data_IF_199828875244
#
_entry.id   IF_199828875244
#
_cell.length_a   1.000
_cell.length_b   1.000
_cell.length_c   1.000
_cell.angle_alpha   90.00
_cell.angle_beta   90.00
_cell.angle_gamma   90.00
#
_symmetry.space_group_name_H-M   'P 1'
#
loop_
_entity.id
_entity.type
_entity.pdbx_description
1 polymer ?
#
# COMPACT_ATOMS: atom_id res chain seq x y z
N UNK A 1 -16.85 20.69 -12.69
CA UNK A 1 -16.05 19.61 -13.21
C UNK A 1 -16.94 18.39 -13.29
N UNK A 2 -17.18 17.86 -14.73
CA UNK A 2 -17.97 17.07 -14.99
C UNK A 2 -17.34 15.82 -14.64
N UNK A 3 -18.50 15.26 -13.64
CA UNK A 3 -17.88 13.86 -13.27
C UNK A 3 -18.53 12.75 -14.42
N UNK A 4 -17.03 12.36 -14.68
CA UNK A 4 -17.98 11.51 -15.77
C UNK A 4 -17.15 10.29 -15.74
N UNK A 5 -18.28 9.24 -15.15
CA UNK A 5 -18.45 7.81 -14.15
C UNK A 5 -17.56 7.21 -15.50
N UNK A 6 -16.98 6.59 -15.41
CA UNK A 6 -16.52 5.44 -16.74
C UNK A 6 -15.77 6.28 -18.07
N UNK A 7 -14.91 6.93 -17.49
CA UNK A 7 -14.10 8.02 -18.41
C UNK A 7 -13.14 7.01 -19.27
N UNK A 8 -12.87 5.99 -18.45
CA UNK A 8 -11.67 4.46 -19.14
C UNK A 8 -12.20 3.83 -19.69
N UNK A 9 -13.67 3.55 -19.29
CA UNK A 9 -14.72 2.79 -20.49
C UNK A 9 -14.59 3.54 -22.41
N UNK A 10 -14.48 5.34 -22.02
CA UNK A 10 -15.02 5.95 -23.19
C UNK A 10 -13.85 5.42 -24.63
N UNK A 11 -14.67 5.39 -25.67
CA UNK A 11 -13.12 4.23 -26.50
C UNK A 11 -13.13 3.03 -26.88
N UNK A 12 -13.27 2.10 -25.76
CA UNK A 12 -12.72 0.75 -25.65
C UNK A 12 -12.87 0.09 -26.79
N UNK A 13 -12.21 -0.63 -26.82
CA UNK A 13 -12.18 -2.02 -27.92
C UNK A 13 -11.95 -2.92 -27.70
N UNK A 14 -13.09 -3.70 -28.18
CA UNK A 14 -13.31 -5.00 -27.92
C UNK A 14 -12.23 -6.04 -27.98
N UNK A 15 -11.21 -5.66 -29.02
CA UNK A 15 -10.39 -6.19 -29.01
C UNK A 15 -8.96 -6.17 -28.05
N UNK A 16 -9.02 -5.53 -27.41
CA UNK A 16 -7.97 -5.30 -25.86
C UNK A 16 -8.96 -6.33 -25.21
N UNK A 17 -10.20 -6.68 -24.62
CA UNK A 17 -10.71 -7.10 -23.80
C UNK A 17 -9.58 -8.88 -23.42
N UNK A 18 -9.35 -9.48 -24.27
CA UNK A 18 -8.54 -10.91 -23.68
C UNK A 18 -7.34 -10.05 -23.03
N UNK A 19 -6.76 -9.58 -24.10
CA UNK A 19 -5.11 -8.66 -23.42
C UNK A 19 -5.87 -8.02 -22.19
N UNK A 20 -6.82 -7.74 -21.83
CA UNK A 20 -6.77 -6.86 -20.42
C UNK A 20 -7.05 -7.88 -19.30
N UNK A 21 -8.24 -8.76 -19.68
CA UNK A 21 -8.53 -9.80 -18.79
C UNK A 21 -7.08 -10.43 -18.55
N UNK A 22 -5.76 -11.34 -19.58
CA UNK A 22 -5.11 -11.85 -18.94
C UNK A 22 -3.65 -10.93 -18.15
N UNK A 23 -3.87 -9.58 -18.26
CA UNK A 23 -3.31 -9.08 -17.52
C UNK A 23 -3.69 -8.28 -16.14
N UNK A 24 -5.41 -8.56 -15.95
CA UNK A 24 -5.95 -8.09 -14.68
C UNK A 24 -5.51 -9.65 -14.16
N UNK A 25 -5.61 -10.56 -14.53
CA UNK A 25 -5.07 -11.85 -13.22
C UNK A 25 -3.92 -12.01 -13.00
N UNK A 26 -2.84 -11.47 -14.01
CA UNK A 26 -1.48 -11.33 -13.28
C UNK A 26 -1.60 -9.99 -12.69
N UNK A 27 -2.02 -9.27 -12.50
CA UNK A 27 -2.08 -7.91 -11.77
C UNK A 27 -2.67 -8.59 -9.95
N UNK A 28 -4.39 -9.52 -10.74
CA UNK A 28 -4.50 -9.88 -9.27
C UNK A 28 -3.61 -11.19 -8.60
N UNK A 29 -2.91 -11.72 -8.96
CA UNK A 29 -1.93 -12.99 -8.49
C UNK A 29 -0.75 -12.24 -7.99
N UNK A 30 -0.59 -11.36 -8.37
CA UNK A 30 0.46 -9.95 -7.51
C UNK A 30 0.47 -9.28 -6.50
N UNK A 31 -1.01 -8.90 -6.39
CA UNK A 31 -1.58 -8.10 -5.55
C UNK A 31 -1.87 -8.76 -4.26
N UNK A 32 -2.27 -9.85 -4.34
CA UNK A 32 -3.17 -10.58 -3.13
C UNK A 32 -1.94 -10.90 -2.43
N UNK A 33 -0.58 -11.73 -2.74
CA UNK A 33 0.38 -11.96 -1.44
C UNK A 33 0.79 -10.10 -1.26
N UNK A 34 0.70 -9.41 -1.62
CA UNK A 34 1.32 -7.82 -1.22
C UNK A 34 0.55 -7.40 -0.83
N UNK A 35 -0.48 -7.39 -0.90
CA UNK A 35 -1.94 -6.84 0.51
C UNK A 35 -2.02 -7.65 1.85
N UNK A 36 -2.42 -9.03 1.38
CA UNK A 36 -2.17 -9.57 2.79
C UNK A 36 -0.88 -9.25 3.70
N UNK A 37 0.12 -9.21 3.13
CA UNK A 37 1.18 -9.06 3.29
C UNK A 37 1.42 -7.07 4.00
N UNK A 38 1.13 -6.03 3.35
CA UNK A 38 0.44 -4.47 3.52
C UNK A 38 -0.38 -4.96 5.29
N UNK A 39 -1.57 -5.67 5.15
CA UNK A 39 -2.29 -5.63 5.89
C UNK A 39 -1.36 -5.79 7.35
N UNK A 40 -0.79 -7.04 7.18
CA UNK A 40 -0.43 -7.26 8.67
C UNK A 40 0.81 -6.62 8.80
N UNK A 41 1.34 -5.65 8.28
CA UNK A 41 2.43 -4.36 8.59
C UNK A 41 1.70 -3.49 9.08
N UNK A 42 0.08 -2.82 8.90
CA UNK A 42 -0.96 -2.29 9.72
C UNK A 42 -1.20 -2.71 10.95
N UNK A 43 -1.07 -3.91 11.29
CA UNK A 43 -1.28 -4.34 12.48
C UNK A 43 -2.93 -5.08 12.45
N UNK A 44 -3.40 -5.36 11.00
CA UNK A 44 -4.39 -6.05 10.85
C UNK A 44 -4.26 -7.53 10.38
N UNK A 45 -5.54 -8.16 10.66
CA UNK A 45 -5.39 -9.68 9.82
C UNK A 45 -5.31 -9.79 8.43
N UNK A 46 -4.51 -10.69 7.47
CA UNK A 46 -4.17 -10.16 6.00
C UNK A 46 -4.98 -10.62 5.49
N UNK A 47 -6.49 -11.15 5.91
CA UNK A 47 -7.93 -11.27 5.33
C UNK A 47 -7.96 -10.12 4.47
N UNK A 48 -8.25 -8.82 5.30
CA UNK A 48 -8.64 -7.75 4.85
C UNK A 48 -7.71 -6.90 3.98
N UNK A 49 -6.45 -7.20 4.47
CA UNK A 49 -5.75 -6.73 2.79
C UNK A 49 -6.66 -7.25 1.39
N UNK A 50 -7.38 -8.64 1.49
CA UNK A 50 -7.94 -8.49 0.16
C UNK A 50 -9.22 -7.70 -0.37
N UNK A 51 -9.71 -7.19 1.21
CA UNK A 51 -10.57 -6.64 1.02
C UNK A 51 -10.66 -5.33 0.30
N UNK A 52 -9.13 -4.21 1.33
CA UNK A 52 -8.76 -3.26 0.42
C UNK A 52 -8.06 -3.12 -0.50
N UNK A 53 -8.04 -4.20 -1.33
CA UNK A 53 -7.27 -4.80 -2.51
C UNK A 53 -8.63 -4.51 -3.39
N UNK A 54 -10.30 -5.22 -3.38
CA UNK A 54 -11.01 -5.22 -4.19
C UNK A 54 -12.06 -4.11 -4.31
N UNK A 55 -12.07 -3.46 -3.45
CA UNK A 55 -13.36 -1.99 -3.37
C UNK A 55 -12.64 -1.13 -3.56
N UNK A 56 -11.71 -0.65 -2.75
CA UNK A 56 -10.95 0.48 -3.74
C UNK A 56 -10.91 0.83 -4.95
N UNK A 57 -10.23 -0.33 -5.52
CA UNK A 57 -9.51 -0.33 -6.74
C UNK A 57 -11.04 -0.25 -7.89
N UNK A 58 -12.16 -0.76 -7.69
CA UNK A 58 -13.39 -0.73 -8.42
C UNK A 58 -13.64 0.66 -7.82
N UNK A 59 -13.69 1.07 -7.12
CA UNK A 59 -14.02 2.41 -7.03
C UNK A 59 -13.21 3.34 -7.57
N UNK A 60 -12.41 2.93 -7.29
CA UNK A 60 -11.13 4.05 -8.14
C UNK A 60 -11.00 4.04 -9.61
N UNK A 61 -11.47 2.68 -10.43
CA UNK A 61 -11.77 2.11 -11.74
C UNK A 61 -13.21 3.12 -12.30
N UNK A 62 -14.30 3.47 -11.34
CA UNK A 62 -15.79 4.34 -11.82
C UNK A 62 -15.16 5.38 -11.45
N UNK A 63 -14.53 6.42 -10.88
CA UNK A 63 -14.35 7.61 -10.28
C UNK A 63 -12.60 8.38 -10.94
N UNK A 64 -12.11 7.08 -11.23
CA UNK A 64 -10.94 7.93 -11.66
C UNK A 64 -10.90 8.32 -13.03
N UNK A 65 -10.17 9.55 -13.57
CA UNK A 65 -9.99 9.82 -15.24
C UNK A 65 -8.68 9.54 -15.44
N UNK A 66 -7.84 8.84 -14.66
CA UNK A 66 -6.51 8.15 -15.30
C UNK A 66 -6.60 6.53 -16.11
N UNK A 67 -6.17 6.84 -16.68
CA UNK A 67 -6.12 5.29 -17.32
C UNK A 67 -5.04 4.12 -17.16
N UNK A 68 -3.94 5.08 -17.10
CA UNK A 68 -2.71 4.44 -16.59
C UNK A 68 -1.81 4.51 -15.12
N UNK A 69 -2.71 4.85 -14.17
CA UNK A 69 -2.66 4.51 -12.79
C UNK A 69 -3.39 3.24 -12.37
N UNK A 70 -2.69 2.31 -11.63
CA UNK A 70 -3.31 1.34 -10.96
C UNK A 70 -3.36 1.40 -9.41
N UNK A 71 -4.96 2.23 -8.66
CA UNK A 71 -4.85 2.02 -7.48
C UNK A 71 -4.76 0.73 -6.58
N UNK A 72 -3.77 0.68 -5.28
CA UNK A 72 -3.88 -0.21 -4.64
C UNK A 72 -3.02 0.09 -3.28
N UNK A 73 -3.20 -1.38 -2.24
CA UNK A 73 -2.32 -1.16 -1.07
C UNK A 73 -1.17 -0.97 -1.03
N UNK A 74 -0.56 0.05 -0.46
CA UNK A 74 0.60 0.87 -0.35
C UNK A 74 1.44 0.33 1.04
N UNK A 75 2.57 0.06 0.94
CA UNK A 75 3.77 -0.13 2.00
C UNK A 75 3.92 1.12 3.22
N UNK A 76 3.91 2.50 2.61
CA UNK A 76 4.04 3.69 3.67
C UNK A 76 2.95 4.04 4.23
N UNK A 77 1.73 4.27 3.77
CA UNK A 77 0.69 4.23 4.64
C UNK A 77 0.34 3.00 5.44
N UNK A 78 0.73 1.69 5.17
CA UNK A 78 0.57 0.71 6.25
C UNK A 78 1.22 0.75 7.01
N UNK A 79 2.58 1.11 6.86
CA UNK A 79 3.44 1.49 7.92
C UNK A 79 3.88 2.36 8.93
N UNK A 80 2.81 4.11 8.45
CA UNK A 80 2.21 4.63 9.49
C UNK A 80 1.37 3.85 10.50
N UNK A 81 0.31 3.61 9.60
CA UNK A 81 -1.07 3.03 10.72
C UNK A 81 -0.36 2.07 11.74
N UNK A 82 0.60 1.31 11.54
CA UNK A 82 1.13 -0.08 12.10
C UNK A 82 1.91 1.02 13.24
N UNK A 83 2.86 1.68 13.08
CA UNK A 83 3.65 2.65 13.70
C UNK A 83 2.90 3.04 14.86
N UNK A 84 1.67 3.84 14.42
CA UNK A 84 0.78 4.97 15.21
C UNK A 84 0.27 3.73 16.17
N UNK A 85 -0.47 2.89 16.01
CA UNK A 85 -1.21 1.86 16.71
C UNK A 85 -0.31 1.24 17.89
N UNK A 86 0.88 0.89 17.70
CA UNK A 86 2.31 0.63 18.41
C UNK A 86 2.48 1.87 19.36
N UNK A 87 2.64 2.89 18.77
CA UNK A 87 2.63 4.12 19.11
C UNK A 87 2.00 4.48 20.57
N UNK A 88 0.10 4.23 20.26
CA UNK A 88 -0.50 4.12 21.22
C UNK A 88 -0.46 2.66 22.15
N UNK A 89 0.38 1.99 22.33
CA UNK A 89 0.48 0.63 22.89
C UNK A 89 -0.87 -0.51 22.61
N UNK A 90 -1.34 -0.23 20.95
CA UNK A 90 -2.27 -1.36 20.40
C UNK A 90 -1.72 -2.57 19.81
N UNK A 91 -2.40 -3.33 20.79
CA UNK A 91 -1.77 -4.87 19.84
C UNK A 91 -1.72 -4.68 18.39
N UNK A 92 -1.28 -5.22 17.73
CA UNK A 92 -1.80 -5.74 16.34
C UNK A 92 -2.80 -6.97 16.36
N UNK A 93 -3.45 -7.03 15.92
CA UNK A 93 -4.69 -7.60 15.69
C UNK A 93 -5.64 -8.11 16.17
N UNK A 94 -5.62 -7.15 17.76
CA UNK A 94 -6.85 -6.72 18.56
C UNK A 94 -8.48 -6.11 18.13
N UNK A 95 -8.91 -6.33 18.38
CA UNK A 95 -10.27 -5.72 18.38
C UNK A 95 -10.25 -4.15 18.88
N UNK A 96 -9.42 -3.79 19.34
CA UNK A 96 -8.93 -2.34 19.40
C UNK A 96 -8.24 -1.87 18.37
N UNK A 97 -7.53 -2.41 17.53
CA UNK A 97 -6.99 -2.04 16.42
C UNK A 97 -7.71 -2.14 15.21
N UNK A 98 -8.43 -3.12 15.64
CA UNK A 98 -9.61 -3.21 14.24
C UNK A 98 -10.83 -1.86 13.99
N UNK A 99 -10.75 -0.98 15.92
CA UNK A 99 -11.54 0.08 15.50
C UNK A 99 -11.28 0.99 15.22
N UNK A 100 -9.81 1.24 15.56
CA UNK A 100 -9.12 2.41 14.87
C UNK A 100 -8.12 2.37 13.93
N UNK A 101 -8.43 1.35 12.77
CA UNK A 101 -8.33 2.17 11.54
C UNK A 101 -9.31 2.27 10.93
N UNK A 102 -10.46 1.66 10.78
CA UNK A 102 -11.80 2.27 10.15
C UNK A 102 -11.78 3.75 10.46
N UNK A 103 -11.48 4.33 11.36
CA UNK A 103 -11.66 5.90 12.47
C UNK A 103 -9.93 6.73 11.52
N UNK A 104 -8.98 5.85 11.43
CA UNK A 104 -7.96 6.84 11.18
C UNK A 104 -8.45 6.72 8.96
N UNK A 105 -8.75 5.78 8.84
CA UNK A 105 -8.78 5.40 6.91
C UNK A 105 -10.38 6.78 7.24
N UNK A 106 -10.90 6.57 7.85
CA UNK A 106 -11.88 8.37 7.53
C UNK A 106 -11.25 9.62 7.74
N UNK A 107 -10.37 9.78 8.84
CA UNK A 107 -9.79 10.58 8.74
C UNK A 107 -9.08 11.35 7.76
N UNK A 108 -8.59 10.22 7.74
CA UNK A 108 -7.26 10.20 6.47
C UNK A 108 -8.13 10.70 4.68
N UNK A 109 -9.19 9.67 4.68
CA UNK A 109 -10.18 10.67 3.98
C UNK A 109 -10.43 11.67 3.86
N UNK A 110 -11.25 12.71 5.16
CA UNK A 110 -11.45 13.66 5.36
C UNK A 110 -9.98 14.73 4.93
N UNK A 111 -8.80 14.81 5.53
CA UNK A 111 -7.73 15.00 5.25
C UNK A 111 -7.88 15.33 3.89
N UNK A 112 -7.78 14.05 3.14
CA UNK A 112 -7.73 14.12 1.62
C UNK A 112 -8.74 14.75 0.65
N UNK A 113 -10.28 14.60 1.24
CA UNK A 113 -11.30 16.12 0.67
C UNK A 113 -11.21 16.90 1.32
N UNK A 114 -10.38 17.76 2.21
CA UNK A 114 -10.18 19.03 2.33
C UNK A 114 -9.25 19.88 1.58
N UNK A 115 -7.75 18.86 1.44
CA UNK A 115 -6.94 19.00 0.55
C UNK A 115 -7.54 19.31 -0.92
N UNK A 116 -8.81 18.65 -1.03
CA UNK A 116 -8.99 18.65 -2.70
C UNK A 116 -9.61 19.96 -2.93
N UNK A 117 -10.52 20.03 -1.74
CA UNK A 117 -11.08 21.97 -1.37
C UNK A 117 -10.33 22.91 -1.23
N UNK A 118 -9.32 22.70 -1.43
CA UNK A 118 -7.54 23.68 -0.80
C UNK A 118 -7.19 23.62 -2.25
N UNK A 119 -7.16 22.82 -3.18
CA UNK A 119 -6.74 22.72 -4.34
C UNK A 119 -5.31 22.33 -4.28
N UNK A 120 -4.75 21.81 -2.82
CA UNK A 120 -3.94 21.23 -3.15
C UNK A 120 -2.87 20.34 -3.76
N UNK A 121 -3.27 20.11 -4.84
CA UNK A 121 -2.91 19.19 -6.00
C UNK A 121 -2.06 20.45 -6.78
N UNK A 122 -1.47 22.10 -6.55
CA UNK A 122 -0.74 22.81 -6.76
C UNK A 122 0.70 22.65 -6.11
N UNK A 123 0.64 22.11 -4.85
CA UNK A 123 1.48 22.10 -4.04
C UNK A 123 2.39 20.87 -4.49
N UNK A 124 1.86 20.18 -4.88
CA UNK A 124 2.65 18.83 -5.89
C UNK A 124 3.51 19.21 -6.91
N UNK A 125 3.21 20.48 -7.67
CA UNK A 125 4.05 21.15 -8.52
C UNK A 125 5.01 21.64 -8.11
N UNK A 126 5.32 22.27 -7.04
CA UNK A 126 6.27 22.57 -6.54
C UNK A 126 7.12 21.07 -6.09
N UNK A 127 7.25 19.97 -6.49
CA UNK A 127 7.91 18.94 -5.73
C UNK A 127 8.80 19.05 -7.66
N UNK A 128 10.21 19.19 -7.32
CA UNK A 128 11.39 18.68 -8.61
C UNK A 128 11.13 16.95 -9.07
N UNK A 129 11.33 16.77 -10.02
CA UNK A 129 11.33 15.82 -10.43
C UNK A 129 12.57 14.93 -10.03
N UNK A 130 13.45 15.36 -9.65
CA UNK A 130 14.49 14.35 -8.96
C UNK A 130 14.47 14.35 -7.41
N UNK A 131 13.54 15.12 -6.98
CA UNK A 131 13.32 15.13 -4.86
C UNK A 131 12.36 13.77 -5.09
N UNK A 132 11.29 14.09 -6.75
CA UNK A 132 10.09 12.69 -6.23
C UNK A 132 11.45 11.57 -6.58
N UNK A 133 12.53 11.40 -8.05
CA UNK A 133 13.10 10.27 -8.09
C UNK A 133 13.92 9.88 -6.63
N UNK A 134 14.32 10.39 -6.02
CA UNK A 134 15.07 10.06 -5.17
C UNK A 134 14.38 9.36 -3.53
N UNK A 135 13.07 10.59 -3.94
CA UNK A 135 11.38 9.33 -2.88
C UNK A 135 11.67 8.35 -3.04
N UNK A 136 11.47 7.98 -4.06
CA UNK A 136 10.73 6.91 -4.89
C UNK A 136 11.76 5.65 -4.58
N UNK A 137 13.29 6.05 -5.02
CA UNK A 137 14.62 5.10 -4.69
C UNK A 137 14.85 4.95 -2.85
N UNK A 138 14.73 5.87 -1.93
CA UNK A 138 14.48 5.79 -1.07
C UNK A 138 13.47 4.82 -0.27
N UNK A 139 12.77 4.86 -0.95
CA UNK A 139 11.38 3.94 -0.35
C UNK A 139 11.74 2.52 -0.92
N UNK A 140 12.15 2.07 -2.22
CA UNK A 140 12.44 1.18 -3.05
C UNK A 140 13.75 0.18 -2.12
N UNK A 141 14.66 1.26 -2.02
CA UNK A 141 15.73 0.18 -1.07
C UNK A 141 14.65 0.12 0.38
N UNK A 142 14.06 0.74 1.30
CA UNK A 142 13.56 0.20 2.20
C UNK A 142 12.77 -1.17 2.42
N UNK A 143 12.04 -0.59 1.16
CA UNK A 143 10.98 -2.30 1.16
C UNK A 143 11.60 -3.45 0.69
N UNK A 144 12.49 -3.00 -0.03
CA UNK A 144 14.11 -4.65 -0.19
C UNK A 144 14.44 -4.71 1.44
N UNK A 145 15.27 -4.02 1.81
CA UNK A 145 15.45 -3.85 3.58
C UNK A 145 14.75 -4.86 4.21
N UNK A 146 13.33 -4.56 4.14
CA UNK A 146 12.23 -4.60 4.90
C UNK A 146 12.17 -6.84 4.61
N UNK A 147 12.46 -6.50 2.92
CA UNK A 147 11.80 -8.12 2.58
C UNK A 147 12.96 -9.06 3.07
N UNK A 148 14.09 -8.46 3.53
CA UNK A 148 15.17 -9.75 3.74
C UNK A 148 15.20 -10.20 4.97
N UNK A 149 14.49 -10.06 6.01
CA UNK A 149 14.37 -11.12 7.23
C UNK A 149 13.31 -11.84 6.80
N UNK A 150 12.54 -11.65 5.65
CA UNK A 150 11.20 -12.61 5.60
C UNK A 150 11.73 -13.82 4.87
N UNK A 151 13.07 -13.44 3.91
CA UNK A 151 14.32 -14.65 2.86
C UNK A 151 14.93 -15.12 4.22
N UNK A 152 14.75 -14.91 5.42
CA UNK A 152 15.54 -15.66 6.12
C UNK A 152 14.81 -16.32 7.37
N UNK A 153 13.07 -16.43 7.12
CA UNK A 153 12.21 -17.24 7.87
C UNK A 153 11.45 -16.29 8.75
N UNK A 154 11.83 -14.87 9.25
CA UNK A 154 11.55 -13.92 10.24
C UNK A 154 10.49 -13.26 9.65
N UNK A 155 9.71 -12.62 10.55
CA UNK A 155 8.63 -11.64 10.40
C UNK A 155 9.51 -10.48 9.42
N UNK A 156 8.66 -9.64 8.59
CA UNK A 156 9.12 -8.20 8.12
C UNK A 156 10.00 -7.71 8.97
N UNK A 157 11.03 -6.71 8.43
CA UNK A 157 11.17 -6.05 8.86
C UNK A 157 10.52 -4.59 9.25
N UNK A 158 10.05 -3.70 10.40
CA UNK A 158 9.23 -2.88 9.98
C UNK A 158 10.57 -1.94 11.11
N UNK A 159 10.22 -0.77 10.87
CA UNK A 159 10.81 0.70 12.08
C UNK A 159 11.63 1.20 10.58
N UNK A 160 12.29 2.10 11.30
CA UNK A 160 13.58 3.17 10.82
C UNK A 160 14.51 2.13 10.50
N UNK A 161 15.74 2.62 9.20
CA UNK A 161 16.64 2.01 8.35
C UNK A 161 17.58 1.43 9.28
N UNK A 162 18.15 2.12 10.89
CA UNK A 162 18.80 1.86 12.17
C UNK A 162 17.78 0.20 12.48
N UNK A 163 16.72 0.33 12.86
CA UNK A 163 15.56 -0.71 13.54
C UNK A 163 15.78 -1.79 12.43
N UNK A 164 15.54 -1.92 11.18
CA UNK A 164 15.76 -2.38 9.78
C UNK A 164 17.18 -3.41 9.78
N UNK A 165 18.13 -2.75 10.23
CA UNK A 165 19.36 -3.52 10.00
C UNK A 165 19.54 -4.47 11.35
N UNK A 166 19.10 -4.16 12.86
CA UNK A 166 19.26 -4.68 13.83
C UNK A 166 18.56 -5.96 13.49
N UNK A 167 16.75 -6.03 12.78
CA UNK A 167 16.24 -7.06 12.34
C UNK A 167 17.21 -8.19 11.59
N UNK A 168 17.41 -7.11 10.56
CA UNK A 168 18.61 -8.53 9.74
C UNK A 168 19.19 -8.70 10.69
N UNK A 169 20.15 -8.15 11.42
CA UNK A 169 21.16 -8.77 12.11
C UNK A 169 20.46 -10.41 12.72
N UNK A 170 19.30 -9.75 13.81
CA UNK A 170 18.96 -10.82 14.30
C UNK A 170 18.52 -11.92 13.55
N UNK A 171 17.66 -11.87 12.49
CA UNK A 171 17.35 -12.99 11.81
C UNK A 171 18.53 -13.75 10.83
N UNK A 172 19.62 -12.94 10.68
CA UNK A 172 20.60 -13.82 10.35
C UNK A 172 21.55 -14.93 11.22
N UNK A 173 20.96 -14.30 12.39
CA UNK A 173 21.71 -15.28 14.21
C UNK A 173 20.67 -16.56 13.60
N UNK A 174 19.18 -16.80 13.33
CA UNK A 174 18.17 -17.68 13.76
C UNK A 174 17.83 -18.02 12.28
N UNK A 175 18.48 -18.41 11.43
CA UNK A 175 18.54 -18.26 9.55
C UNK A 175 17.47 -19.90 10.00
N UNK A 176 16.00 -20.01 9.39
CA UNK A 176 15.75 -21.35 8.77
C UNK A 176 15.68 -21.74 7.50
N UNK A 177 16.85 -22.99 7.76
CA UNK A 177 16.89 -23.88 6.00
C UNK A 177 15.66 -24.30 5.01
N UNK A 178 14.71 -23.94 6.19
CA UNK A 178 13.15 -24.38 5.63
C UNK A 178 12.78 -23.17 4.84
N UNK A 179 13.04 -22.16 4.96
CA UNK A 179 12.63 -20.81 4.29
C UNK A 179 13.64 -20.13 3.01
N UNK A 180 14.65 -20.84 2.55
CA UNK A 180 15.47 -20.52 1.41
C UNK A 180 14.78 -21.83 0.61
#
# INVERSE_FOLDING_TARGET
>A
MKLSLFSTLRGYRKEYLPKDIFSGIIIAAVSIPISMGYAQISGIPAVYGLYGSVLPILLFALFSTSRQFIFGVDAAPAAIVGGALSTLGIAAESEAAMDYIPAIALFAGLWLFIFFLLHADKIVDFISTPVMGGFISGIAVTIILMQIPKLMGSPAGSGELLELAEHIFAAAKNISWLSL
#
